data_IF_741877419884
#
_entry.id   IF_741877419884
#
_cell.length_a   1.000
_cell.length_b   1.000
_cell.length_c   1.000
_cell.angle_alpha   90.00
_cell.angle_beta   90.00
_cell.angle_gamma   90.00
#
_symmetry.space_group_name_H-M   'P 1'
#
loop_
_entity.id
_entity.type
_entity.pdbx_description
1 polymer ?
#
# COMPACT_ATOMS: atom_id res chain seq x y z
N UNK A 1 -38.85 -31.03 74.14
CA UNK A 1 -38.31 -29.55 74.28
C UNK A 1 -37.52 -29.59 72.86
N UNK A 2 -38.07 -29.89 71.99
CA UNK A 2 -38.24 -27.66 71.19
C UNK A 2 -37.03 -28.23 70.28
N UNK A 3 -36.80 -27.60 68.52
CA UNK A 3 -37.32 -26.97 68.04
C UNK A 3 -37.61 -27.39 66.62
N UNK A 4 -38.48 -27.29 65.57
CA UNK A 4 -38.51 -27.09 64.41
C UNK A 4 -37.45 -25.56 63.92
N UNK A 5 -36.82 -25.86 62.70
CA UNK A 5 -36.13 -24.85 62.10
C UNK A 5 -35.94 -25.10 60.58
N UNK A 6 -36.87 -24.88 59.44
CA UNK A 6 -36.39 -25.05 58.13
C UNK A 6 -35.88 -23.84 57.37
N UNK A 7 -35.50 -23.94 56.16
CA UNK A 7 -35.12 -23.07 55.12
C UNK A 7 -33.89 -22.07 55.21
N UNK A 8 -32.97 -21.90 53.73
CA UNK A 8 -33.28 -21.79 52.57
C UNK A 8 -31.84 -21.72 51.87
N UNK A 9 -31.64 -21.69 50.35
CA UNK A 9 -30.85 -21.97 49.29
C UNK A 9 -29.98 -21.11 49.54
N UNK A 10 -28.93 -21.47 48.84
CA UNK A 10 -28.58 -20.79 47.41
C UNK A 10 -27.53 -21.20 46.63
N UNK A 11 -27.35 -21.24 45.72
CA UNK A 11 -26.79 -22.15 44.66
C UNK A 11 -25.73 -20.87 44.35
N UNK A 12 -24.61 -21.13 44.26
CA UNK A 12 -23.14 -20.56 44.43
C UNK A 12 -22.18 -21.15 42.90
N UNK A 13 -23.10 -20.87 41.53
CA UNK A 13 -22.47 -20.24 40.55
C UNK A 13 -20.53 -20.40 40.53
N UNK A 14 -20.06 -20.88 39.41
CA UNK A 14 -18.78 -20.90 38.71
C UNK A 14 -18.45 -19.41 38.51
N UNK A 15 -16.90 -19.37 38.99
CA UNK A 15 -16.52 -18.54 38.87
C UNK A 15 -14.91 -18.72 37.84
N UNK A 16 -15.81 -18.98 36.64
CA UNK A 16 -14.79 -18.29 35.50
C UNK A 16 -14.97 -17.42 34.57
N UNK A 17 -14.31 -16.72 34.54
CA UNK A 17 -14.01 -15.37 33.79
C UNK A 17 -13.24 -14.45 34.88
N UNK A 18 -11.87 -13.86 34.47
CA UNK A 18 -11.81 -12.39 33.67
C UNK A 18 -10.85 -12.24 34.11
N UNK A 19 -9.81 -12.66 32.85
CA UNK A 19 -8.20 -11.29 32.96
C UNK A 19 -7.56 -12.19 31.22
N UNK A 20 -8.40 -11.81 30.36
CA UNK A 20 -8.12 -11.73 28.90
C UNK A 20 -8.94 -10.65 27.99
N UNK A 21 -8.49 -9.06 28.61
CA UNK A 21 -9.01 -8.12 27.78
C UNK A 21 -7.88 -7.14 28.05
N UNK A 22 -7.06 -7.32 28.25
CA UNK A 22 -5.70 -6.48 27.73
C UNK A 22 -4.69 -6.82 26.79
N UNK A 23 -4.73 -8.18 26.37
CA UNK A 23 -3.64 -8.68 25.69
C UNK A 23 -4.15 -8.67 24.20
N UNK A 24 -5.27 -7.93 23.46
CA UNK A 24 -5.86 -8.00 22.48
C UNK A 24 -5.56 -6.65 21.54
N UNK A 25 -5.11 -5.66 22.26
CA UNK A 25 -5.03 -4.64 22.19
C UNK A 25 -3.77 -4.15 21.09
N UNK A 26 -2.77 -4.48 22.39
CA UNK A 26 -1.24 -4.20 21.55
C UNK A 26 -1.16 -5.07 20.17
N UNK A 27 -1.84 -6.29 20.22
CA UNK A 27 -1.59 -7.28 18.94
C UNK A 27 -2.09 -6.65 17.56
N UNK A 28 -3.26 -5.72 17.94
CA UNK A 28 -3.89 -5.11 16.59
C UNK A 28 -3.28 -3.86 15.93
N UNK A 29 -2.24 -3.48 16.97
CA UNK A 29 -1.85 -1.89 16.44
C UNK A 29 -0.56 -2.07 15.19
N UNK A 30 0.19 -3.30 15.84
CA UNK A 30 0.86 -3.52 15.03
C UNK A 30 1.08 -4.03 13.57
N UNK A 31 -0.80 -4.81 13.81
CA UNK A 31 -0.80 -4.78 12.23
C UNK A 31 -1.86 -4.53 11.23
N UNK A 32 -2.09 -3.02 11.77
CA UNK A 32 -3.10 -2.24 11.07
C UNK A 32 -2.39 -2.21 9.72
N UNK A 33 -3.02 -2.32 8.53
CA UNK A 33 -2.68 -2.09 6.98
C UNK A 33 -2.65 -0.38 6.94
N UNK A 34 -3.50 0.14 7.22
CA UNK A 34 -3.67 1.58 6.56
C UNK A 34 -2.45 2.24 7.75
N UNK A 35 -2.09 1.76 8.70
CA UNK A 35 -1.21 2.33 9.82
C UNK A 35 0.30 1.74 9.17
N UNK A 36 0.50 0.69 8.60
CA UNK A 36 2.14 0.34 7.97
C UNK A 36 1.67 0.64 6.66
N UNK A 37 0.94 1.46 5.86
CA UNK A 37 1.25 1.78 4.50
C UNK A 37 1.26 3.23 4.66
N UNK A 38 0.45 3.85 5.52
CA UNK A 38 1.03 5.05 6.61
C UNK A 38 2.44 5.90 6.84
N UNK A 39 2.76 4.70 7.89
CA UNK A 39 3.98 4.82 8.12
C UNK A 39 4.93 5.29 7.12
N UNK A 40 5.13 3.77 6.18
CA UNK A 40 5.98 3.57 5.73
C UNK A 40 6.19 4.75 4.78
N UNK A 41 4.97 5.02 4.00
CA UNK A 41 5.41 5.83 3.02
C UNK A 41 6.05 7.51 3.48
N UNK A 42 5.20 7.98 4.95
CA UNK A 42 5.57 8.69 5.74
C UNK A 42 7.39 8.40 5.87
N UNK A 43 7.44 7.80 6.21
CA UNK A 43 9.31 7.66 6.29
C UNK A 43 9.84 7.66 5.08
N UNK A 44 9.51 7.18 4.07
CA UNK A 44 10.10 7.57 2.66
C UNK A 44 10.41 8.99 2.45
N UNK A 45 9.27 9.38 2.32
CA UNK A 45 9.08 10.90 2.08
C UNK A 45 10.31 11.70 2.62
N UNK A 46 10.23 11.68 4.33
CA UNK A 46 10.94 12.29 5.22
C UNK A 46 12.18 11.85 4.84
N UNK A 47 12.87 10.93 4.71
CA UNK A 47 14.51 10.34 4.37
C UNK A 47 14.54 10.60 3.04
N UNK A 48 13.43 11.05 1.80
CA UNK A 48 13.79 11.65 0.78
C UNK A 48 14.03 13.16 0.88
N UNK A 49 13.59 13.97 1.96
CA UNK A 49 13.69 15.37 2.35
C UNK A 49 14.78 15.79 3.06
N UNK A 50 15.14 14.46 3.76
CA UNK A 50 16.36 14.57 4.24
C UNK A 50 17.48 14.80 3.53
N UNK A 51 18.01 13.45 3.01
CA UNK A 51 18.83 13.62 1.74
C UNK A 51 18.60 14.25 0.68
N UNK A 52 17.74 15.24 0.55
CA UNK A 52 17.41 16.73 -0.62
C UNK A 52 18.43 17.36 0.29
N UNK A 53 17.76 17.60 1.81
CA UNK A 53 18.86 19.01 2.73
C UNK A 53 20.10 18.46 2.60
N UNK A 54 20.65 17.51 3.00
CA UNK A 54 22.38 17.11 3.11
C UNK A 54 23.23 17.10 2.04
N UNK A 55 22.30 17.13 0.67
CA UNK A 55 23.54 17.61 -0.36
C UNK A 55 23.87 18.85 -0.21
N UNK A 56 25.13 18.84 -0.89
CA UNK A 56 25.81 19.67 -1.00
C UNK A 56 25.30 20.98 -2.36
N UNK A 57 25.57 22.20 -2.05
CA UNK A 57 25.17 23.00 -2.38
C UNK A 57 25.69 23.36 -4.21
N UNK A 58 26.45 22.60 -4.72
CA UNK A 58 26.96 22.55 -6.27
C UNK A 58 25.38 21.27 -6.53
N UNK A 59 25.52 20.27 -6.02
CA UNK A 59 24.30 19.59 -6.61
C UNK A 59 23.58 20.19 -6.56
N UNK A 60 22.41 21.39 -5.35
CA UNK A 60 21.56 21.54 -4.97
C UNK A 60 21.24 22.37 -5.84
N UNK A 61 22.07 23.04 -6.52
CA UNK A 61 22.08 24.43 -7.62
C UNK A 61 21.86 23.54 -8.88
N UNK A 62 22.32 22.60 -9.12
CA UNK A 62 22.20 21.65 -10.67
C UNK A 62 20.88 21.60 -11.10
N UNK A 63 20.53 21.72 -12.40
CA UNK A 63 20.00 21.36 -13.17
C UNK A 63 18.66 19.95 -12.17
N UNK A 64 19.87 18.58 -12.38
CA UNK A 64 19.25 17.39 -11.80
C UNK A 64 18.98 17.46 -10.36
N UNK A 65 19.36 18.54 -9.64
CA UNK A 65 19.41 18.73 -7.79
C UNK A 65 17.85 19.78 -7.68
N UNK A 66 17.43 21.18 -8.55
CA UNK A 66 16.20 21.13 -8.69
C UNK A 66 15.26 20.40 -9.43
N UNK A 67 15.59 19.62 -10.13
CA UNK A 67 14.37 19.00 -10.18
C UNK A 67 13.98 17.76 -9.96
N UNK A 68 14.81 17.20 -9.38
CA UNK A 68 14.72 16.50 -8.33
C UNK A 68 13.94 17.12 -6.64
N UNK A 69 14.16 18.15 -6.49
CA UNK A 69 13.49 18.49 -5.32
C UNK A 69 12.12 19.07 -6.07
N UNK A 70 11.68 19.38 -7.17
CA UNK A 70 10.40 19.30 -7.70
C UNK A 70 9.72 18.66 -7.97
N UNK A 71 10.01 17.28 -8.36
CA UNK A 71 9.95 15.93 -8.01
C UNK A 71 9.18 15.50 -6.68
N UNK A 72 10.37 15.41 -6.14
CA UNK A 72 9.53 15.64 -4.35
C UNK A 72 8.76 16.53 -3.81
N UNK A 73 8.76 17.28 -3.94
CA UNK A 73 7.07 18.47 -4.06
C UNK A 73 5.86 18.13 -4.60
N UNK A 74 6.28 17.74 -5.54
CA UNK A 74 4.95 17.05 -6.47
C UNK A 74 4.57 16.03 -6.07
N UNK A 75 5.75 14.80 -5.40
CA UNK A 75 5.35 13.69 -4.84
C UNK A 75 4.32 13.36 -3.68
N UNK A 76 5.18 14.66 -2.52
CA UNK A 76 4.10 15.01 -1.51
C UNK A 76 2.89 15.37 -1.60
N UNK A 77 2.71 16.55 -2.41
CA UNK A 77 1.17 16.70 -2.85
C UNK A 77 0.77 16.04 -3.39
N UNK A 78 0.63 15.27 -4.09
CA UNK A 78 -0.17 14.10 -4.96
C UNK A 78 0.07 13.13 -3.84
N UNK A 79 0.73 12.38 -3.16
CA UNK A 79 -0.19 11.85 -2.49
C UNK A 79 -0.44 11.71 -1.01
N UNK A 80 -1.01 13.31 -0.76
CA UNK A 80 -1.71 13.33 0.62
C UNK A 80 -3.29 13.46 0.45
N UNK A 81 -3.85 12.89 -0.86
CA UNK A 81 -5.16 12.25 -0.63
C UNK A 81 -4.76 10.62 -0.37
N UNK A 82 -4.58 9.62 -0.53
CA UNK A 82 -3.71 8.58 -0.21
C UNK A 82 -3.88 8.64 1.26
N UNK A 83 -3.29 9.42 2.30
CA UNK A 83 -2.82 9.65 3.31
C UNK A 83 -4.25 9.93 4.18
N UNK A 84 -4.70 10.92 3.38
CA UNK A 84 -6.46 11.18 3.75
C UNK A 84 -7.61 9.99 3.67
N UNK A 85 -7.06 9.07 3.00
CA UNK A 85 -8.32 7.91 2.63
C UNK A 85 -7.61 6.93 3.41
N UNK A 86 -6.55 6.95 3.68
CA UNK A 86 -5.99 5.98 4.67
C UNK A 86 -6.38 5.90 6.44
N UNK A 87 -6.34 7.37 6.36
CA UNK A 87 -6.78 7.37 8.23
C UNK A 87 -8.15 7.96 8.12
N UNK A 88 -9.37 7.87 7.08
CA UNK A 88 -10.52 7.72 7.25
C UNK A 88 -11.07 6.29 7.01
N UNK A 89 -10.28 5.61 6.74
CA UNK A 89 -10.35 4.46 6.39
C UNK A 89 -11.69 3.95 5.26
N UNK A 90 -11.32 5.03 4.09
CA UNK A 90 -12.42 5.17 3.16
C UNK A 90 -11.46 4.62 1.61
N UNK A 91 -10.23 3.92 1.70
CA UNK A 91 -9.66 3.34 0.81
C UNK A 91 -10.75 2.16 0.37
N UNK A 92 -10.74 1.49 -0.86
CA UNK A 92 -11.37 0.45 -1.39
C UNK A 92 -10.13 -0.95 -0.77
N UNK A 93 -10.92 -1.69 -0.39
CA UNK A 93 -10.05 -2.86 0.02
C UNK A 93 -9.47 -3.70 -0.65
N UNK A 94 -9.64 -3.65 -1.97
CA UNK A 94 -9.14 -4.71 -2.63
C UNK A 94 -7.75 -3.55 -3.30
N UNK A 95 -8.02 -2.52 -3.23
CA UNK A 95 -6.21 -1.59 -3.52
C UNK A 95 -5.70 -1.45 -2.46
N UNK A 96 -6.26 -1.19 -0.70
CA UNK A 96 -6.04 -1.39 0.05
C UNK A 96 -4.63 -2.60 -0.02
N UNK A 97 -5.40 -3.53 -0.13
CA UNK A 97 -4.39 -4.87 0.18
C UNK A 97 -3.34 -5.18 -0.77
N UNK A 98 -4.01 -4.53 -1.83
CA UNK A 98 -2.58 -4.31 -3.10
C UNK A 98 -1.48 -3.54 -2.45
N UNK A 99 -2.35 -1.98 -2.05
CA UNK A 99 -0.94 -1.45 -1.62
C UNK A 99 -0.13 -1.89 -0.29
N UNK A 100 -0.86 -2.43 0.34
CA UNK A 100 -0.21 -3.05 1.63
C UNK A 100 0.78 -4.23 1.20
N UNK A 101 0.69 -5.49 0.36
CA UNK A 101 1.31 -5.67 -0.60
C UNK A 101 2.44 -5.50 -0.86
N UNK A 102 2.85 -4.16 -1.94
CA UNK A 102 3.68 -3.37 -1.90
C UNK A 102 5.12 -3.04 -1.05
N UNK A 103 4.31 -2.74 -0.27
CA UNK A 103 4.88 -2.21 1.10
C UNK A 103 5.86 -3.45 1.74
N UNK A 104 4.72 -4.53 2.20
CA UNK A 104 5.63 -5.72 2.35
C UNK A 104 6.38 -6.27 1.53
N UNK A 105 6.46 -5.92 0.39
CA UNK A 105 7.30 -6.64 -0.92
C UNK A 105 8.82 -5.68 -1.07
N UNK A 106 8.48 -4.36 -0.69
CA UNK A 106 9.93 -3.59 -0.28
C UNK A 106 10.49 -3.50 0.34
N UNK A 107 9.82 -3.53 2.14
CA UNK A 107 10.25 -4.15 3.22
C UNK A 107 11.19 -5.36 3.12
N UNK A 108 10.38 -6.70 2.20
CA UNK A 108 11.35 -7.64 1.96
C UNK A 108 12.87 -7.38 0.86
N UNK A 109 12.73 -6.65 0.29
CA UNK A 109 13.99 -5.84 -0.51
C UNK A 109 13.43 -6.83 -1.68
N UNK A 110 11.98 -7.30 -1.84
CA UNK A 110 11.68 -8.06 -3.12
C UNK A 110 10.86 -7.04 -4.27
N UNK A 111 11.34 -5.79 -4.54
CA UNK A 111 10.88 -4.79 -5.76
C UNK A 111 10.59 -5.46 -6.70
N UNK A 112 10.92 -6.05 -7.36
CA UNK A 112 10.78 -6.69 -8.61
C UNK A 112 9.14 -7.46 -8.69
N UNK A 113 9.09 -8.05 -7.22
CA UNK A 113 7.39 -8.42 -6.96
C UNK A 113 6.87 -7.28 -6.64
N UNK A 114 7.16 -6.00 -5.70
CA UNK A 114 6.47 -4.93 -5.64
C UNK A 114 5.97 -4.27 -6.64
N UNK A 115 7.15 -4.46 -7.71
CA UNK A 115 6.73 -3.69 -9.16
C UNK A 115 5.52 -4.41 -10.11
N UNK A 116 5.75 -6.22 -10.05
CA UNK A 116 4.86 -6.69 -10.36
C UNK A 116 3.01 -5.95 -9.92
N UNK A 117 3.21 -6.22 -8.50
CA UNK A 117 1.70 -5.79 -7.84
C UNK A 117 1.65 -4.62 -8.11
N UNK A 118 2.61 -3.38 -8.59
CA UNK A 118 2.32 -2.07 -8.81
C UNK A 118 1.71 -2.59 -10.78
N UNK A 119 1.70 -2.70 -11.22
CA UNK A 119 1.71 -2.54 -12.97
C UNK A 119 0.65 -3.45 -12.82
N UNK A 120 -0.05 -4.81 -12.14
CA UNK A 120 -0.67 -5.56 -12.40
C UNK A 120 -1.91 -4.88 -11.94
N UNK A 121 -1.95 -3.97 -10.62
CA UNK A 121 -3.22 -3.32 -10.10
C UNK A 121 -3.28 -1.88 -10.47
N UNK A 122 -2.02 -1.10 -10.74
CA UNK A 122 -1.96 0.27 -10.94
C UNK A 122 -1.84 0.75 -12.42
N UNK A 123 -1.18 -0.30 -13.46
CA UNK A 123 -1.07 0.23 -14.86
C UNK A 123 -2.14 0.12 -15.52
N UNK A 124 -2.53 -1.76 -15.17
CA UNK A 124 -3.41 -2.28 -15.94
C UNK A 124 -4.88 -2.95 -14.91
N UNK A 125 -5.82 -2.29 -15.17
CA UNK A 125 -7.32 -2.91 -15.33
C UNK A 125 -7.37 -3.73 -16.28
N UNK A 126 -6.98 -4.75 -16.53
CA UNK A 126 -6.99 -5.98 -17.49
C UNK A 126 -6.98 -5.80 -19.02
N UNK A 127 -5.55 -5.43 -19.52
CA UNK A 127 -5.39 -4.94 -20.99
C UNK A 127 -5.42 -6.00 -21.42
N UNK A 128 -6.34 -6.35 -22.08
CA UNK A 128 -6.17 -7.36 -23.16
C UNK A 128 -5.85 -6.28 -24.95
N UNK A 129 -4.11 -6.44 -24.19
CA UNK A 129 -3.32 -5.96 -25.59
C UNK A 129 -2.15 -6.68 -25.20
N UNK A 130 -1.40 -7.25 -25.83
CA UNK A 130 0.23 -7.21 -25.50
C UNK A 130 1.13 -6.35 -26.10
N UNK A 131 1.36 -5.46 -25.37
CA UNK A 131 2.66 -4.89 -26.32
C UNK A 131 3.82 -5.24 -26.88
N UNK A 132 3.58 -6.01 -28.04
CA UNK A 132 4.89 -6.36 -29.12
C UNK A 132 3.94 -6.79 -30.00
N UNK A 133 4.55 -6.13 -31.35
CA UNK A 133 4.40 -6.66 -33.06
C UNK A 133 3.78 -5.92 -33.80
N UNK A 134 4.04 -4.90 -34.26
CA UNK A 134 3.15 -4.50 -35.25
C UNK A 134 2.73 -5.33 -36.87
N UNK A 135 1.76 -5.03 -37.48
CA UNK A 135 0.69 -5.71 -38.63
C UNK A 135 1.17 -7.63 -38.69
N UNK A 136 0.01 -8.25 -39.48
CA UNK A 136 -0.37 -8.31 -40.83
C UNK A 136 -1.55 -8.90 -40.41
N UNK A 137 -3.05 -8.48 -41.24
CA UNK A 137 -4.09 -9.30 -41.75
C UNK A 137 -5.50 -8.88 -40.99
N UNK A 138 -6.16 -8.60 -42.16
CA UNK A 138 -7.48 -8.30 -42.47
C UNK A 138 -8.37 -9.90 -42.34
N UNK A 139 -8.50 -10.40 -41.05
CA UNK A 139 -9.50 -11.52 -40.64
C UNK A 139 -9.57 -11.87 -39.58
N UNK A 140 -10.18 -10.35 -38.54
CA UNK A 140 -11.19 -10.92 -37.29
C UNK A 140 -12.10 -11.93 -37.14
N UNK A 141 -12.14 -13.17 -37.38
CA UNK A 141 -13.45 -13.65 -37.14
C UNK A 141 -14.09 -13.83 -35.86
N UNK A 142 -15.24 -13.12 -35.82
CA UNK A 142 -16.06 -13.40 -34.34
C UNK A 142 -15.53 -14.58 -33.74
N UNK A 143 -15.61 -14.23 -32.46
CA UNK A 143 -15.36 -15.34 -31.37
C UNK A 143 -14.90 -14.71 -29.87
N UNK A 144 -15.16 -13.75 -29.34
CA UNK A 144 -14.96 -14.29 -27.64
C UNK A 144 -16.36 -13.67 -26.89
N UNK A 145 -16.81 -14.30 -26.23
CA UNK A 145 -18.22 -14.19 -25.17
C UNK A 145 -17.67 -13.24 -24.08
N UNK A 146 -18.43 -12.64 -23.34
CA UNK A 146 -18.98 -12.50 -22.34
C UNK A 146 -17.48 -12.29 -21.19
N UNK A 147 -17.46 -10.63 -21.45
CA UNK A 147 -16.67 -9.97 -20.15
C UNK A 147 -17.57 -9.42 -19.64
N UNK A 148 -17.61 -10.40 -18.12
CA UNK A 148 -18.57 -9.66 -17.63
C UNK A 148 -18.21 -8.07 -17.06
N UNK A 149 -18.63 -7.19 -17.13
CA UNK A 149 -18.88 -5.67 -17.02
C UNK A 149 -19.02 -5.64 -15.50
N UNK A 150 -18.06 -5.61 -14.42
CA UNK A 150 -18.20 -4.80 -13.61
C UNK A 150 -17.01 -4.07 -12.64
N UNK A 151 -16.55 -3.93 -12.77
CA UNK A 151 -16.01 -2.64 -11.55
C UNK A 151 -14.21 -2.36 -11.57
N UNK A 152 -13.58 -2.84 -13.11
CA UNK A 152 -12.26 -2.85 -13.60
C UNK A 152 -11.84 -1.03 -14.11
N UNK A 153 -13.17 -0.39 -14.56
CA UNK A 153 -12.79 0.81 -15.01
C UNK A 153 -12.52 2.04 -13.74
N UNK A 154 -12.72 1.69 -13.20
CA UNK A 154 -12.74 3.28 -11.67
C UNK A 154 -10.85 3.96 -11.57
N UNK A 155 -10.32 2.68 -11.45
CA UNK A 155 -9.08 3.47 -11.42
C UNK A 155 -8.01 4.28 -12.34
N UNK A 156 -8.14 4.03 -13.46
CA UNK A 156 -7.41 4.73 -14.29
C UNK A 156 -8.73 6.29 -14.69
N UNK A 157 -9.69 6.57 -14.28
CA UNK A 157 -10.92 7.30 -14.90
C UNK A 157 -11.02 8.72 -13.18
N UNK A 158 -10.06 8.23 -12.38
CA UNK A 158 -9.87 8.94 -11.04
C UNK A 158 -8.56 9.75 -11.37
N UNK A 159 -8.39 11.57 -11.79
CA UNK A 159 -6.55 12.09 -11.78
C UNK A 159 -5.92 11.43 -10.41
N UNK A 160 -7.03 11.79 -9.50
CA UNK A 160 -6.48 11.70 -8.09
C UNK A 160 -5.94 10.51 -7.94
N UNK A 161 -6.42 9.42 -7.90
CA UNK A 161 -6.06 7.84 -8.02
C UNK A 161 -4.36 7.76 -8.28
N UNK A 162 -4.69 7.94 -10.29
CA UNK A 162 -3.39 8.62 -10.79
C UNK A 162 -2.33 9.03 -10.54
N UNK A 163 -2.75 10.32 -9.62
CA UNK A 163 -1.58 11.17 -9.00
C UNK A 163 -1.28 10.48 -7.51
N UNK A 164 -1.92 10.36 -6.81
CA UNK A 164 -0.91 9.06 -5.90
C UNK A 164 -0.22 7.76 -5.98
N UNK A 165 -1.20 7.13 -6.95
CA UNK A 165 -0.65 6.33 -7.67
C UNK A 165 0.81 6.14 -7.92
N UNK A 166 1.19 7.16 -9.11
CA UNK A 166 2.49 7.66 -9.66
C UNK A 166 3.29 8.19 -8.36
N UNK A 167 2.87 8.50 -7.57
CA UNK A 167 3.52 9.22 -6.23
C UNK A 167 4.05 7.81 -5.34
N UNK A 168 3.33 6.96 -5.25
CA UNK A 168 4.02 5.41 -4.84
C UNK A 168 4.72 4.84 -5.14
N UNK A 169 4.90 4.80 -6.98
CA UNK A 169 5.68 4.33 -7.65
C UNK A 169 7.27 5.05 -7.37
N UNK A 170 7.25 6.26 -7.81
CA UNK A 170 8.02 7.17 -6.79
C UNK A 170 8.82 7.23 -5.69
N UNK A 171 8.18 6.83 -4.88
CA UNK A 171 8.34 6.06 -3.63
C UNK A 171 9.09 4.96 -3.53
N UNK A 172 8.48 4.24 -4.02
CA UNK A 172 9.06 2.42 -4.65
C UNK A 172 10.66 2.96 -5.23
N UNK A 173 10.44 4.01 -6.30
CA UNK A 173 11.97 3.75 -7.24
C UNK A 173 13.15 4.44 -5.69
N UNK A 174 12.67 5.17 -5.16
CA UNK A 174 13.34 6.09 -3.98
C UNK A 174 13.83 4.90 -2.78
N UNK A 175 13.30 3.90 -2.68
CA UNK A 175 13.40 3.38 -1.52
C UNK A 175 14.49 2.26 -2.40
N UNK A 176 13.96 1.96 -3.63
CA UNK A 176 14.72 0.73 -4.44
C UNK A 176 16.18 1.00 -4.62
N UNK A 177 17.05 2.87 -4.33
CA UNK A 177 17.61 3.36 -4.69
C UNK A 177 18.73 3.39 -3.55
N UNK A 178 18.05 3.23 -2.53
CA UNK A 178 17.95 3.72 -1.24
C UNK A 178 18.75 2.40 -0.54
N UNK A 179 18.52 0.98 -0.59
CA UNK A 179 18.38 0.10 -0.47
C UNK A 179 19.99 -0.71 -1.01
N UNK A 180 21.24 -0.92 -0.12
CA UNK A 180 22.48 -1.09 -0.90
C UNK A 180 22.46 -3.05 -0.47
N UNK A 181 21.45 -3.07 0.49
CA UNK A 181 21.55 -4.52 1.29
C UNK A 181 20.60 -5.67 0.25
N UNK A 182 20.27 -5.27 -0.95
CA UNK A 182 19.50 -5.90 -1.91
C UNK A 182 19.89 -6.48 -2.97
N UNK A 183 20.24 -7.54 -3.61
CA UNK A 183 21.06 -8.31 -4.83
C UNK A 183 20.28 -7.33 -5.67
N UNK A 184 21.20 -7.24 -6.93
CA UNK A 184 20.45 -6.80 -8.48
C UNK A 184 19.45 -7.40 -8.70
N UNK A 185 19.57 -8.72 -8.41
CA UNK A 185 18.49 -9.46 -9.09
C UNK A 185 17.33 -8.94 -8.57
N UNK A 186 17.04 -8.66 -7.72
CA UNK A 186 15.22 -8.64 -6.67
C UNK A 186 14.87 -6.66 -7.20
N UNK A 187 16.45 -5.82 -7.89
CA UNK A 187 16.11 -4.55 -8.22
C UNK A 187 14.93 -4.47 -9.33
N UNK A 188 14.38 -3.43 -9.79
CA UNK A 188 13.57 -3.36 -11.06
C UNK A 188 14.53 -2.38 -11.88
N UNK A 189 15.39 -3.27 -12.70
CA UNK A 189 16.36 -2.74 -13.46
C UNK A 189 15.06 -1.15 -14.41
N UNK A 190 15.69 -0.39 -14.33
CA UNK A 190 15.11 0.98 -14.97
C UNK A 190 15.12 1.30 -16.25
#
# INVERSE_FOLDING_TARGET
>A
QGSDAQATAADAASTAGNTNSQNQEETNETTDPHKQIHRYFKTLLRNWEDDLSARDETIRKSLAGRNESKTLKQCRDYIRPLFKLLKSRKLEEGLLKNIHDIVLFCGEGEFLKAHDVYINNVAIGRHAWPMGVTMVGIHARSGRAKIESSNVAHVMNSELQRKYLTSVKRLMSYDQKKRVDVLPSKKVLG
#
